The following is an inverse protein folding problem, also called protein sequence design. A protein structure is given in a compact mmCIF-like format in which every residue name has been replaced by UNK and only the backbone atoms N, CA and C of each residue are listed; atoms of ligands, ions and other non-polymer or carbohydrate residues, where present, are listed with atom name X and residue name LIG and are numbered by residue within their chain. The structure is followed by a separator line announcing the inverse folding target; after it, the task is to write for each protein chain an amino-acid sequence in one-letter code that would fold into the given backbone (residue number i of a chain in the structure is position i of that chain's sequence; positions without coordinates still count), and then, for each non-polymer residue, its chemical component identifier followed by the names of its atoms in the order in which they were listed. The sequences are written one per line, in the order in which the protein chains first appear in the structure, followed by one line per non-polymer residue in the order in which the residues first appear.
data_IF_704900962418
#
_entry.id   IF_704900962418
#
_cell.length_a   1.000
_cell.length_b   1.000
_cell.length_c   1.000
_cell.angle_alpha   90.00
_cell.angle_beta   90.00
_cell.angle_gamma   90.00
#
_symmetry.space_group_name_H-M   'P 1'
#
loop_
_entity.id
_entity.type
_entity.pdbx_description
1 polymer ?
#
# COMPACT_ATOMS: atom_id res chain seq x y z
N UNK A 1 -23.67 10.32 -61.54
CA UNK A 1 -24.69 10.53 -62.17
C UNK A 1 -25.96 10.16 -61.45
N UNK A 2 -27.02 11.08 -60.98
CA UNK A 2 -28.50 10.83 -60.21
C UNK A 2 -29.29 9.81 -60.34
N UNK A 3 -30.34 9.80 -59.56
CA UNK A 3 -30.95 9.34 -59.33
C UNK A 3 -31.96 9.30 -58.34
N UNK A 4 -33.00 10.49 -58.56
CA UNK A 4 -34.10 10.73 -57.17
C UNK A 4 -34.61 9.79 -56.78
N UNK A 5 -35.17 10.10 -55.70
CA UNK A 5 -36.68 9.86 -54.59
C UNK A 5 -37.11 10.69 -53.65
N UNK A 6 -37.82 11.06 -54.06
CA UNK A 6 -38.76 11.81 -53.04
C UNK A 6 -39.44 11.29 -52.22
N UNK A 7 -40.06 12.00 -51.25
CA UNK A 7 -41.60 12.34 -50.13
C UNK A 7 -40.77 11.67 -49.04
N UNK A 8 -41.13 12.22 -47.62
CA UNK A 8 -42.34 13.46 -47.59
C UNK A 8 -41.91 14.20 -46.50
N UNK A 9 -42.61 15.78 -46.68
CA UNK A 9 -42.77 16.92 -45.82
C UNK A 9 -43.08 16.36 -44.51
N UNK A 10 -42.76 16.83 -43.32
CA UNK A 10 -43.32 17.69 -41.84
C UNK A 10 -42.94 18.62 -42.10
N UNK A 11 -43.41 19.93 -42.27
CA UNK A 11 -43.13 21.12 -41.38
C UNK A 11 -43.73 21.27 -39.70
N UNK A 12 -42.96 22.28 -38.70
CA UNK A 12 -43.02 23.66 -39.31
C UNK A 12 -42.12 24.22 -37.74
N UNK A 13 -40.92 25.18 -38.27
CA UNK A 13 -40.89 26.27 -37.38
C UNK A 13 -40.51 26.27 -35.90
N UNK A 14 -40.23 27.38 -35.09
CA UNK A 14 -38.70 27.87 -35.43
C UNK A 14 -38.66 29.14 -34.28
N UNK A 15 -37.21 29.46 -33.91
CA UNK A 15 -36.70 30.83 -33.37
C UNK A 15 -37.03 30.56 -31.61
N UNK A 16 -36.04 30.46 -30.83
CA UNK A 16 -35.89 31.98 -29.75
C UNK A 16 -36.57 32.70 -29.23
N UNK A 17 -36.09 33.23 -28.01
CA UNK A 17 -35.01 33.77 -27.79
C UNK A 17 -35.58 33.97 -26.30
N UNK A 18 -34.66 34.61 -25.20
CA UNK A 18 -33.83 35.60 -24.03
C UNK A 18 -34.11 34.98 -22.64
N UNK A 19 -33.50 35.11 -21.83
CA UNK A 19 -33.69 35.41 -20.23
C UNK A 19 -34.23 36.29 -19.62
N UNK A 20 -34.77 35.90 -18.49
CA UNK A 20 -34.93 36.68 -17.45
C UNK A 20 -35.20 35.79 -15.86
N UNK A 21 -34.20 36.20 -14.95
CA UNK A 21 -34.40 36.14 -13.33
C UNK A 21 -34.89 36.65 -12.83
N UNK A 22 -35.62 36.74 -11.81
CA UNK A 22 -35.42 35.91 -10.51
C UNK A 22 -37.38 35.80 -9.97
N UNK A 23 -37.28 35.16 -8.88
CA UNK A 23 -38.07 35.30 -7.61
C UNK A 23 -39.24 34.17 -8.04
N UNK A 24 -40.17 33.29 -7.41
CA UNK A 24 -41.04 33.36 -6.38
C UNK A 24 -40.89 31.86 -6.38
N UNK A 25 -41.79 31.46 -5.29
CA UNK A 25 -41.54 29.99 -4.44
C UNK A 25 -42.57 28.75 -4.90
N UNK A 26 -42.08 27.85 -4.38
CA UNK A 26 -42.67 26.28 -4.35
C UNK A 26 -44.10 25.95 -5.42
N UNK A 27 -43.51 24.93 -6.00
CA UNK A 27 -43.80 23.20 -5.92
C UNK A 27 -43.70 22.40 -7.01
N UNK A 28 -42.71 21.69 -6.17
CA UNK A 28 -42.58 19.82 -6.66
C UNK A 28 -42.30 19.75 -8.14
N UNK A 29 -40.94 18.98 -8.73
CA UNK A 29 -40.69 18.19 -8.89
C UNK A 29 -38.83 17.98 -9.39
N UNK A 30 -37.93 17.90 -8.58
CA UNK A 30 -36.94 17.33 -8.98
C UNK A 30 -36.52 16.20 -7.85
N UNK A 31 -35.99 15.40 -7.96
CA UNK A 31 -35.31 14.57 -7.42
C UNK A 31 -33.55 14.29 -8.02
N UNK A 32 -32.96 14.76 -8.14
CA UNK A 32 -31.86 14.39 -8.21
C UNK A 32 -31.53 14.36 -6.82
N UNK A 33 -30.67 13.36 -5.82
CA UNK A 33 -30.18 13.20 -5.06
C UNK A 33 -28.80 13.52 -5.53
N UNK A 34 -27.49 14.34 -4.81
CA UNK A 34 -26.62 14.37 -4.11
C UNK A 34 -26.67 13.91 -3.01
N UNK A 35 -26.42 12.47 -2.82
CA UNK A 35 -26.35 11.81 -1.62
C UNK A 35 -25.28 11.83 -0.99
N UNK A 36 -25.15 12.86 -0.05
CA UNK A 36 -23.63 12.95 0.87
C UNK A 36 -22.44 11.55 0.59
N UNK A 37 -21.54 11.89 -0.30
CA UNK A 37 -20.39 10.95 0.88
C UNK A 37 -20.04 11.08 1.95
N UNK A 38 -20.81 10.26 2.79
CA UNK A 38 -20.62 10.35 4.82
C UNK A 38 -20.06 9.44 4.73
N UNK A 39 -18.81 8.69 4.60
CA UNK A 39 -17.80 8.03 5.01
C UNK A 39 -17.77 8.13 6.28
N UNK A 40 -18.70 7.72 6.86
CA UNK A 40 -18.74 7.72 8.49
C UNK A 40 -17.01 8.07 9.40
N UNK A 41 -16.81 8.90 9.38
CA UNK A 41 -15.28 9.40 10.08
C UNK A 41 -15.26 8.06 11.39
N UNK A 42 -14.19 8.13 11.37
CA UNK A 42 -12.76 7.31 12.20
C UNK A 42 -13.67 6.92 13.74
N UNK A 43 -13.48 6.09 14.41
CA UNK A 43 -12.82 5.53 15.54
C UNK A 43 -11.74 5.10 16.11
N UNK A 44 -11.00 5.82 16.53
CA UNK A 44 -9.74 5.07 16.21
C UNK A 44 -9.58 3.92 17.87
N UNK A 45 -8.55 3.24 17.52
CA UNK A 45 -8.43 2.24 19.15
C UNK A 45 -8.96 1.55 20.14
N UNK A 46 -9.69 0.61 19.55
CA UNK A 46 -10.41 -0.34 20.39
C UNK A 46 -9.28 -1.37 20.52
N UNK A 47 -8.60 -2.32 21.42
CA UNK A 47 -7.93 -3.25 21.31
C UNK A 47 -8.61 -4.90 21.13
N UNK A 48 -8.40 -5.99 20.40
CA UNK A 48 -8.36 -7.16 19.72
C UNK A 48 -9.83 -6.86 20.07
N UNK A 49 -10.35 -6.60 18.72
CA UNK A 49 -11.95 -7.24 18.52
C UNK A 49 -11.76 -8.63 17.83
N UNK A 50 -12.12 -9.08 18.35
CA UNK A 50 -12.38 -10.60 18.08
C UNK A 50 -13.67 -11.05 17.37
N UNK A 51 -14.01 -12.39 17.37
CA UNK A 51 -15.18 -12.98 17.15
C UNK A 51 -16.36 -12.54 18.34
N UNK A 52 -16.00 -12.68 19.57
CA UNK A 52 -16.82 -12.48 20.82
C UNK A 52 -17.49 -11.23 21.00
N UNK A 53 -17.04 -10.52 19.35
CA UNK A 53 -17.36 -8.42 19.90
C UNK A 53 -18.61 -8.66 18.51
N UNK A 54 -18.63 -9.63 17.88
CA UNK A 54 -19.32 -10.08 16.59
C UNK A 54 -20.77 -10.10 16.86
N UNK A 55 -22.34 -9.60 16.36
CA UNK A 55 -22.91 -9.99 15.69
C UNK A 55 -23.87 -10.17 14.34
N UNK A 56 -25.49 -10.53 14.58
CA UNK A 56 -26.20 -10.84 13.13
C UNK A 56 -26.73 -9.40 12.72
N UNK A 57 -26.28 -8.38 13.34
CA UNK A 57 -26.98 -7.27 12.75
C UNK A 57 -26.88 -6.83 11.50
N UNK A 58 -25.74 -6.89 10.45
CA UNK A 58 -25.40 -6.70 9.86
C UNK A 58 -25.75 -7.86 8.43
N UNK A 59 -26.39 -8.65 8.91
CA UNK A 59 -26.81 -9.65 7.80
C UNK A 59 -28.35 -9.49 7.86
N UNK A 60 -29.52 -9.62 8.64
CA UNK A 60 -30.30 -8.70 8.58
C UNK A 60 -31.22 -7.74 8.34
N UNK A 61 -29.55 -6.39 7.88
CA UNK A 61 -30.43 -5.56 7.47
C UNK A 61 -29.44 -5.17 6.08
N UNK A 62 -28.75 -6.77 5.90
CA UNK A 62 -28.16 -6.50 4.31
C UNK A 62 -27.30 -5.48 4.34
N UNK A 63 -26.29 -5.11 5.04
CA UNK A 63 -25.34 -4.17 5.23
C UNK A 63 -24.03 -4.91 4.60
N UNK A 64 -23.64 -4.20 3.24
CA UNK A 64 -22.41 -4.37 2.53
C UNK A 64 -20.93 -4.02 3.60
N UNK A 65 -20.52 -4.78 3.32
CA UNK A 65 -18.75 -4.23 4.09
C UNK A 65 -18.12 -3.56 3.08
N UNK A 66 -17.34 -2.66 3.83
CA UNK A 66 -16.98 -1.47 3.01
C UNK A 66 -15.70 -1.57 1.82
N UNK A 67 -16.16 -1.05 0.85
CA UNK A 67 -15.09 -1.29 -0.34
C UNK A 67 -13.18 -0.85 -0.05
N UNK A 68 -12.45 -1.71 -0.30
CA UNK A 68 -11.33 -1.46 -0.04
C UNK A 68 -10.29 -1.32 -1.35
N UNK A 69 -9.84 -0.13 -1.50
CA UNK A 69 -8.86 -0.28 -3.02
C UNK A 69 -8.23 -1.69 -3.21
N UNK A 70 -7.93 -2.02 -4.23
CA UNK A 70 -7.45 -2.73 -4.87
C UNK A 70 -7.34 -4.14 -4.22
N UNK A 71 -8.78 -4.41 -3.68
CA UNK A 71 -9.27 -5.49 -2.83
C UNK A 71 -10.50 -6.26 -3.14
N UNK A 72 -10.38 -7.42 -3.34
CA UNK A 72 -11.98 -8.32 -3.42
C UNK A 72 -12.15 -8.86 -1.83
N UNK A 73 -13.57 -8.80 -1.76
CA UNK A 73 -14.02 -9.10 -0.19
C UNK A 73 -14.65 -10.27 -0.53
N UNK A 74 -14.34 -11.17 0.33
CA UNK A 74 -15.87 -12.65 0.76
C UNK A 74 -16.10 -12.50 2.21
N UNK A 75 -17.50 -12.48 2.00
CA UNK A 75 -18.21 -12.97 3.27
C UNK A 75 -18.92 -14.06 3.89
N UNK A 76 -18.62 -14.54 5.25
CA UNK A 76 -18.81 -15.93 5.35
C UNK A 76 -19.13 -16.13 7.03
N UNK A 77 -19.66 -16.73 7.12
CA UNK A 77 -20.16 -17.05 8.60
C UNK A 77 -19.01 -17.93 9.29
N UNK A 78 -19.38 -17.70 10.49
CA UNK A 78 -18.00 -17.90 11.45
C UNK A 78 -18.88 -18.22 12.73
N UNK A 79 -19.25 -19.64 13.59
CA UNK A 79 -19.21 -19.95 14.60
C UNK A 79 -19.00 -19.37 15.92
N UNK A 80 -19.59 -18.28 16.54
CA UNK A 80 -19.43 -18.05 17.89
C UNK A 80 -19.79 -18.37 19.07
N UNK A 81 -18.59 -19.55 19.37
CA UNK A 81 -18.54 -20.83 20.62
C UNK A 81 -19.04 -19.87 21.51
N UNK A 82 -18.58 -18.90 22.16
CA UNK A 82 -18.61 -18.38 23.50
C UNK A 82 -20.74 -18.07 23.53
N UNK A 83 -21.04 -17.58 22.22
CA UNK A 83 -22.33 -17.15 22.21
C UNK A 83 -23.65 -17.97 21.25
N UNK A 84 -22.84 -19.39 21.44
CA UNK A 84 -23.79 -20.06 20.52
C UNK A 84 -24.15 -19.40 18.99
N UNK A 85 -23.59 -19.06 18.40
CA UNK A 85 -24.49 -18.40 17.33
C UNK A 85 -23.53 -18.00 16.11
N UNK A 86 -23.98 -18.10 15.14
CA UNK A 86 -23.34 -17.27 13.74
C UNK A 86 -23.03 -16.13 13.17
N UNK A 87 -21.77 -15.58 13.13
CA UNK A 87 -21.74 -14.33 12.85
C UNK A 87 -21.11 -14.31 11.71
N UNK A 88 -21.41 -12.79 11.15
CA UNK A 88 -21.09 -12.55 9.38
C UNK A 88 -19.54 -11.45 9.88
N UNK A 89 -18.40 -11.98 8.97
CA UNK A 89 -17.64 -11.85 8.91
C UNK A 89 -16.64 -11.64 7.51
N UNK A 90 -16.16 -10.48 7.12
CA UNK A 90 -15.89 -9.99 5.65
C UNK A 90 -14.33 -10.08 5.47
N UNK A 91 -13.38 -11.21 5.12
CA UNK A 91 -12.18 -11.11 4.52
C UNK A 91 -11.75 -10.46 3.06
N UNK A 92 -11.03 -9.94 3.31
CA UNK A 92 -10.07 -9.05 2.00
C UNK A 92 -8.97 -9.84 1.32
N UNK A 93 -8.59 -9.90 0.45
CA UNK A 93 -7.92 -10.57 -0.78
C UNK A 93 -7.61 -9.42 -1.70
N UNK A 94 -6.02 -9.24 -1.21
CA UNK A 94 -5.89 -8.03 -2.40
C UNK A 94 -5.67 -8.86 -3.93
N UNK A 95 -5.95 -7.85 -4.93
CA UNK A 95 -6.29 -8.02 -6.08
C UNK A 95 -4.80 -8.33 -6.83
N UNK A 96 -3.94 -8.51 -8.30
CA UNK A 96 -3.16 -8.69 -8.48
C UNK A 96 -2.31 -7.54 -8.52
N UNK A 97 -0.64 -7.95 -8.71
CA UNK A 97 0.20 -6.85 -8.07
C UNK A 97 -0.05 -6.28 -6.73
N UNK A 98 -1.11 -5.92 -5.45
CA UNK A 98 -1.11 -5.45 -4.39
C UNK A 98 -0.68 -6.71 -3.14
N UNK A 99 -0.34 -6.59 -2.17
CA UNK A 99 -0.15 -7.22 -1.03
C UNK A 99 -0.95 -6.58 0.40
N UNK A 100 -1.77 -7.46 0.91
CA UNK A 100 -1.64 -6.69 2.62
C UNK A 100 -0.57 -6.06 2.82
N UNK A 101 -0.63 -4.77 3.45
CA UNK A 101 0.00 -4.25 4.54
C UNK A 101 0.36 -4.92 5.18
N UNK A 102 -0.57 -5.73 6.19
CA UNK A 102 -0.47 -6.56 7.38
C UNK A 102 -1.16 -7.81 6.98
N UNK A 103 -0.77 -9.06 7.09
CA UNK A 103 -1.54 -10.38 6.90
C UNK A 103 -2.49 -10.30 8.09
N UNK A 104 -2.48 -9.98 9.28
CA UNK A 104 -3.23 -9.82 10.35
C UNK A 104 -4.10 -9.05 10.39
N UNK A 105 -4.39 -8.09 9.72
CA UNK A 105 -5.28 -6.84 9.37
C UNK A 105 -6.50 -7.38 7.78
N UNK A 106 -6.75 -8.34 7.23
CA UNK A 106 -7.22 -8.86 6.55
C UNK A 106 -8.94 -8.94 6.87
N UNK A 107 -9.20 -8.82 8.09
CA UNK A 107 -10.79 -9.38 8.48
C UNK A 107 -11.66 -7.75 8.96
N UNK A 108 -13.32 -8.14 8.87
CA UNK A 108 -14.13 -6.52 9.55
C UNK A 108 -14.84 -8.03 10.02
N UNK A 109 -15.16 -7.83 11.61
CA UNK A 109 -15.98 -8.14 12.47
C UNK A 109 -17.36 -7.41 11.91
N UNK A 110 -18.91 -7.61 12.01
CA UNK A 110 -19.81 -6.87 11.89
C UNK A 110 -20.21 -6.97 13.67
N UNK A 111 -20.79 -6.04 13.91
CA UNK A 111 -21.20 -5.26 15.15
C UNK A 111 -22.38 -4.06 14.84
N UNK A 112 -23.82 -4.49 15.53
CA UNK A 112 -24.08 -2.93 15.79
C UNK A 112 -24.45 -2.23 14.26
N UNK A 113 -24.46 -3.05 13.25
CA UNK A 113 -25.32 -2.16 12.28
C UNK A 113 -23.64 -2.03 11.20
N UNK A 114 -22.47 -1.98 11.86
CA UNK A 114 -20.83 -1.53 10.94
C UNK A 114 -20.02 -2.63 11.42
N UNK A 115 -18.90 -2.67 10.02
CA UNK A 115 -17.82 -3.12 10.07
C UNK A 115 -16.88 -2.44 10.61
N UNK A 116 -16.23 -3.22 11.26
CA UNK A 116 -15.24 -2.89 12.42
C UNK A 116 -13.56 -4.03 12.43
N UNK A 117 -12.63 -3.45 12.89
CA UNK A 117 -11.33 -4.24 13.23
C UNK A 117 -10.78 -2.91 13.71
N UNK A 118 -9.50 -3.37 14.61
CA UNK A 118 -8.95 -2.98 15.26
C UNK A 118 -7.54 -2.20 14.16
N UNK A 119 -7.65 -2.90 13.06
CA UNK A 119 -7.03 -1.13 11.58
C UNK A 119 -8.10 -2.29 10.42
N UNK A 120 -7.94 -0.89 9.49
CA UNK A 120 -8.68 -1.28 8.71
C UNK A 120 -7.94 -2.08 7.57
N UNK A 121 -8.15 -3.67 6.61
CA UNK A 121 -7.63 -3.72 5.31
C UNK A 121 -7.14 -2.83 4.98
N UNK A 122 -5.76 -3.02 4.26
CA UNK A 122 -4.62 -2.16 3.35
C UNK A 122 -4.00 -2.35 2.63
N UNK A 123 -4.32 -2.55 1.20
CA UNK A 123 -3.81 -3.48 0.33
C UNK A 123 -2.56 -2.39 -0.29
N UNK A 124 -1.40 -2.49 -0.77
CA UNK A 124 -0.18 -1.66 -0.99
C UNK A 124 0.36 -2.40 -2.56
N UNK A 125 0.94 -1.45 -3.54
CA UNK A 125 1.58 -1.83 -4.21
C UNK A 125 2.33 -3.26 -3.93
N UNK A 126 1.91 -4.64 -4.80
CA UNK A 126 3.06 -5.46 -4.84
C UNK A 126 4.22 -5.37 -5.78
N UNK A 127 5.29 -4.62 -4.41
CA UNK A 127 6.20 -4.13 -5.47
C UNK A 127 7.30 -5.01 -5.51
N UNK A 128 6.83 -5.70 -6.39
CA UNK A 128 7.89 -6.29 -7.39
C UNK A 128 8.64 -5.83 -8.71
N UNK A 129 8.39 -4.52 -8.98
CA UNK A 129 8.66 -3.81 -10.13
C UNK A 129 9.88 -2.92 -9.79
N UNK A 130 10.63 -2.36 -10.19
CA UNK A 130 11.48 -1.30 -9.92
C UNK A 130 11.12 -0.22 -10.18
N UNK A 131 9.73 0.63 -10.91
CA UNK A 131 9.14 1.52 -11.28
C UNK A 131 8.13 2.03 -10.57
N UNK A 132 8.31 1.25 -9.35
CA UNK A 132 7.21 1.92 -8.07
C UNK A 132 8.27 1.46 -6.96
N UNK A 133 8.50 2.35 -5.97
CA UNK A 133 9.37 2.54 -4.89
C UNK A 133 10.78 1.50 -4.55
N UNK A 134 11.66 1.51 -5.96
CA UNK A 134 12.86 0.75 -6.21
C UNK A 134 12.55 -0.35 -6.14
N UNK A 135 11.42 -1.16 -6.08
CA UNK A 135 11.24 -2.29 -6.13
C UNK A 135 11.10 -2.53 -4.52
N UNK A 136 11.17 -1.79 -3.58
CA UNK A 136 11.20 -2.11 -1.98
C UNK A 136 12.93 -2.28 -1.98
N UNK A 137 13.71 -2.11 -2.74
CA UNK A 137 15.32 -2.44 -2.46
C UNK A 137 15.68 -1.44 -1.94
N UNK A 138 16.75 -1.57 -1.54
CA UNK A 138 17.49 -0.46 -0.19
C UNK A 138 18.54 0.47 -1.05
N UNK A 139 18.97 -0.22 -1.86
CA UNK A 139 19.99 0.50 -2.57
C UNK A 139 19.45 0.47 -4.13
N UNK A 140 19.85 -0.76 -4.75
CA UNK A 140 19.74 -1.05 -6.91
C UNK A 140 19.03 -1.82 -6.59
N UNK A 141 17.86 -1.31 -8.10
CA UNK A 141 16.76 -2.69 -7.91
C UNK A 141 17.16 -2.31 -9.83
N UNK A 142 17.04 -3.71 -10.35
CA UNK A 142 17.15 -3.92 -11.53
C UNK A 142 16.18 -4.86 -12.28
N UNK A 143 16.04 -4.85 -13.40
CA UNK A 143 15.14 -6.11 -14.10
C UNK A 143 15.68 -7.21 -14.37
N UNK A 144 15.31 -8.04 -14.12
CA UNK A 144 16.18 -10.01 -14.08
C UNK A 144 15.03 -11.01 -14.93
N UNK A 145 15.09 -10.53 -15.73
CA UNK A 145 14.78 -11.66 -16.95
C UNK A 145 13.79 -12.72 -16.20
N UNK A 146 14.05 -13.67 -15.70
CA UNK A 146 13.44 -14.43 -14.72
C UNK A 146 12.75 -14.47 -13.80
N UNK A 147 13.06 -13.42 -13.08
CA UNK A 147 12.14 -12.41 -12.10
C UNK A 147 11.92 -11.41 -12.83
N UNK A 148 10.68 -10.61 -12.39
CA UNK A 148 10.45 -9.53 -12.33
C UNK A 148 11.31 -7.82 -12.05
N UNK A 149 12.20 -8.32 -10.49
CA UNK A 149 13.48 -7.53 -10.81
C UNK A 149 14.50 -8.57 -10.20
N UNK A 150 15.69 -7.87 -9.48
CA UNK A 150 16.42 -8.09 -8.34
C UNK A 150 17.04 -7.32 -7.83
N UNK A 151 17.67 -7.04 -6.36
CA UNK A 151 17.69 -6.03 -5.66
C UNK A 151 19.35 -6.09 -5.84
N UNK A 152 20.21 -5.44 -5.81
CA UNK A 152 21.86 -5.42 -5.36
C UNK A 152 22.64 -4.00 -4.34
N UNK A 153 23.35 -4.17 -4.03
CA UNK A 153 23.83 -3.17 -3.05
C UNK A 153 25.36 -2.72 -3.36
N UNK A 154 25.18 -1.38 -2.67
CA UNK A 154 26.63 -1.06 -2.88
C UNK A 154 27.86 -1.49 -2.28
N UNK A 155 28.34 -1.02 -3.46
CA UNK A 155 30.28 -1.92 -2.80
C UNK A 155 30.47 -1.10 -1.16
N UNK A 156 30.84 -2.57 -0.44
CA UNK A 156 30.98 -2.57 0.87
C UNK A 156 30.00 -3.22 1.70
N UNK A 157 28.48 -3.47 1.25
CA UNK A 157 27.74 -3.45 1.27
C UNK A 157 27.06 -5.08 1.25
N UNK A 158 26.12 -5.65 1.96
CA UNK A 158 25.46 -7.38 1.41
C UNK A 158 24.46 -7.44 1.68
N UNK A 159 23.90 -7.75 0.63
CA UNK A 159 22.17 -8.15 0.17
C UNK A 159 21.98 -8.89 1.24
N UNK A 160 20.50 -8.71 2.07
CA UNK A 160 20.02 -9.46 3.61
C UNK A 160 19.39 -10.56 2.76
N UNK A 161 18.86 -11.47 3.44
CA UNK A 161 18.41 -12.87 3.28
C UNK A 161 16.62 -12.28 3.26
N UNK A 162 15.78 -10.84 3.23
CA UNK A 162 14.83 -10.98 2.75
C UNK A 162 15.11 -10.20 0.94
N UNK A 163 16.30 -10.92 0.54
CA UNK A 163 17.05 -10.08 -0.54
C UNK A 163 16.31 -8.45 -0.97
N UNK A 164 16.49 -7.85 -0.44
CA UNK A 164 16.17 -6.36 -0.45
C UNK A 164 16.59 -5.79 0.46
N UNK A 165 17.09 -5.87 1.70
CA UNK A 165 17.86 -5.21 2.62
C UNK A 165 19.54 -4.96 2.83
N UNK A 166 20.00 -3.93 2.59
CA UNK A 166 21.49 -4.27 2.45
C UNK A 166 22.29 -3.74 3.81
N UNK A 167 22.94 -4.30 4.34
CA UNK A 167 23.57 -4.64 5.47
C UNK A 167 24.90 -4.15 5.27
N UNK A 168 25.71 -3.22 5.96
CA UNK A 168 27.21 -3.30 5.92
C UNK A 168 27.83 -4.27 6.03
N UNK A 169 29.28 -4.35 5.58
CA UNK A 169 29.93 -5.35 5.09
C UNK A 169 31.15 -4.99 6.63
N UNK A 170 31.45 -5.29 7.79
CA UNK A 170 32.03 -5.05 8.61
C UNK A 170 33.38 -6.15 8.20
N UNK A 171 34.64 -4.86 7.39
CA UNK A 171 35.89 -5.81 6.87
C UNK A 171 37.24 -6.01 7.72
N UNK A 172 36.75 -4.93 8.87
CA UNK A 172 37.66 -4.90 10.27
C UNK A 172 37.33 -6.52 11.04
N UNK A 173 35.93 -7.15 10.61
CA UNK A 173 35.82 -8.39 11.56
C UNK A 173 36.85 -9.57 10.90
N UNK A 174 37.06 -9.66 9.58
CA UNK A 174 37.77 -10.54 9.11
C UNK A 174 39.36 -9.89 8.61
N UNK A 175 40.27 -10.68 9.31
CA UNK A 175 41.52 -10.49 9.69
C UNK A 175 42.19 -9.18 9.58
N UNK A 176 41.07 -8.12 10.68
CA UNK A 176 41.50 -6.85 10.55
C UNK A 176 41.92 -5.99 9.72
N UNK A 177 40.94 -6.20 8.36
CA UNK A 177 40.67 -5.86 7.58
C UNK A 177 42.16 -5.76 6.41
N UNK A 178 42.81 -6.14 6.72
CA UNK A 178 44.17 -6.81 6.93
C UNK A 178 45.46 -5.40 7.26
N UNK A 179 44.87 -4.63 7.94
CA UNK A 179 45.38 -3.03 8.70
C UNK A 179 46.30 -3.95 9.68
N UNK A 180 47.58 -3.11 9.08
CA UNK A 180 48.48 -3.50 9.85
C UNK A 180 48.56 -3.26 11.59
N UNK A 181 48.31 -1.94 11.93
CA UNK A 181 47.40 -1.63 13.66
C UNK A 181 45.87 -1.98 13.43
N UNK A 182 45.49 -1.17 13.57
CA UNK A 182 44.31 -1.02 13.80
C UNK A 182 43.51 -0.96 12.91
N UNK A 183 42.18 -1.51 12.34
CA UNK A 183 40.92 -1.51 11.70
C UNK A 183 39.89 -0.83 12.30
N UNK A 184 39.57 0.29 11.51
CA UNK A 184 38.45 1.15 11.89
C UNK A 184 37.17 0.79 10.53
N UNK A 185 35.83 0.50 11.07
CA UNK A 185 34.84 0.39 10.06
C UNK A 185 34.08 1.32 10.15
N UNK A 186 33.40 1.35 9.02
CA UNK A 186 32.29 2.80 8.52
C UNK A 186 31.85 2.21 7.88
N UNK A 187 30.44 2.84 7.40
CA UNK A 187 29.26 2.56 6.61
C UNK A 187 29.77 2.34 5.07
N UNK A 188 30.21 1.27 4.39
CA UNK A 188 30.31 1.25 2.96
C UNK A 188 31.91 1.10 2.35
N UNK A 189 32.65 1.26 4.03
CA UNK A 189 34.25 0.75 3.44
C UNK A 189 34.88 0.86 5.04
N UNK A 190 36.03 0.94 4.97
CA UNK A 190 36.84 0.70 6.62
C UNK A 190 38.33 1.39 6.30
N UNK A 191 39.08 2.00 7.48
CA UNK A 191 40.15 2.59 7.17
C UNK A 191 41.44 1.97 8.03
N UNK A 192 42.86 2.26 8.26
CA UNK A 192 43.55 1.66 8.78
C UNK A 192 43.98 3.15 9.84
N UNK A 193 44.17 2.72 11.24
CA UNK A 193 44.62 3.85 11.76
C UNK A 193 45.99 2.99 12.52
N UNK A 194 46.61 4.01 12.76
CA UNK A 194 48.17 3.71 13.22
C UNK A 194 48.54 4.27 14.46
N UNK A 195 49.28 3.59 15.05
CA UNK A 195 49.89 4.24 16.52
C UNK A 195 50.54 5.23 16.62
N UNK A 196 50.60 5.70 17.71
CA UNK A 196 51.59 6.66 17.67
C UNK A 196 53.21 6.69 17.51
N UNK A 197 53.55 7.81 16.10
CA UNK A 197 54.78 7.65 15.86
C UNK A 197 54.55 7.18 14.58
N UNK A 198 53.34 6.73 13.85
CA UNK A 198 53.32 6.42 12.36
C UNK A 198 52.06 6.71 11.78
N UNK A 199 52.62 6.76 10.91
CA UNK A 199 51.10 7.47 9.98
C UNK A 199 50.33 6.37 8.90
N UNK A 200 49.48 6.36 8.49
CA UNK A 200 48.73 5.04 7.74
C UNK A 200 49.03 5.10 5.86
N UNK A 201 50.16 4.55 5.72
CA UNK A 201 50.21 4.32 3.98
C UNK A 201 49.27 2.90 3.02
N UNK A 202 48.06 2.95 3.24
CA UNK A 202 47.12 2.34 2.93
C UNK A 202 46.96 1.38 4.29
N UNK A 203 47.13 -0.06 4.24
CA UNK A 203 47.24 -0.91 4.73
C UNK A 203 47.99 -0.77 5.89
N UNK A 204 49.32 -0.20 5.45
CA UNK A 204 50.53 -0.42 6.50
C UNK A 204 50.91 0.89 7.10
N UNK A 205 51.53 0.77 8.41
CA UNK A 205 52.06 1.88 9.35
C UNK A 205 53.71 2.17 8.54
N UNK A 206 53.92 3.36 8.33
CA UNK A 206 55.42 3.59 8.06
C UNK A 206 55.50 5.02 9.16
N UNK A 207 56.79 4.87 9.41
CA UNK A 207 57.41 5.76 11.19
C UNK A 207 57.57 7.31 10.04
N UNK A 208 56.68 8.52 10.88
CA UNK A 208 56.62 9.99 10.70
C UNK A 208 58.00 10.42 10.32
N UNK A 209 59.27 9.82 11.15
CA UNK A 209 60.64 10.11 10.75
C UNK A 209 61.46 9.21 10.23
N UNK A 210 60.83 8.09 9.43
CA UNK A 210 61.28 7.39 8.39
C UNK A 210 62.13 7.60 7.41
#
# INVERSE_FOLDING_TARGET
MPVTSLYSVLTFLSLTCFAVNPETNEHTKSRRGQGENTVLKQSYSMPGITLDDSDETCFYNHVTPPDIQHAVVETTYVMNEAKHRYVMVATYKCMGGYKLRSNKHNTLFCKNLIWTAPRAPECIADDDSCEEDNGGCAHYCTPEGSKKYACSCYDGYKLGTDAKSCSDTDECAIENGGCQHECVNTEGSFFCTCTEGFIPKGRNCVGKYS
#
